data_IF_394567576599
#
_entry.id   IF_394567576599
#
_cell.length_a   1.000
_cell.length_b   1.000
_cell.length_c   1.000
_cell.angle_alpha   90.00
_cell.angle_beta   90.00
_cell.angle_gamma   90.00
#
_symmetry.space_group_name_H-M   'P 1'
#
loop_
_entity.id
_entity.type
_entity.pdbx_description
1 polymer ?
#
# COMPACT_ATOMS: atom_id res chain seq x y z
N UNK A 1 15.45 -5.89 13.25
CA UNK A 1 14.35 -5.65 14.08
C UNK A 1 14.18 -4.06 13.32
N UNK A 2 12.90 -3.76 12.44
CA UNK A 2 12.40 -2.68 12.26
C UNK A 2 11.36 -1.82 12.69
N UNK A 3 12.29 -1.36 13.69
CA UNK A 3 11.46 -0.01 14.77
C UNK A 3 10.09 0.45 13.74
N UNK A 4 9.19 0.26 14.01
CA UNK A 4 7.25 1.46 13.68
C UNK A 4 7.75 2.77 13.56
N UNK A 5 8.34 3.19 12.41
CA UNK A 5 9.04 4.78 12.27
C UNK A 5 7.53 5.27 12.90
N UNK A 6 7.28 6.12 13.88
CA UNK A 6 6.15 7.06 13.60
C UNK A 6 6.14 8.30 12.61
N UNK A 7 4.73 7.98 12.10
CA UNK A 7 5.16 8.96 10.57
C UNK A 7 4.93 10.55 11.44
N UNK A 8 4.39 10.58 12.75
CA UNK A 8 4.80 12.03 13.58
C UNK A 8 6.01 12.53 13.28
N UNK A 9 6.64 11.26 13.22
CA UNK A 9 7.73 11.95 13.82
C UNK A 9 8.80 11.51 12.43
N UNK A 10 8.60 11.27 11.01
CA UNK A 10 9.40 11.32 9.68
C UNK A 10 9.10 12.29 9.24
N UNK A 11 9.51 13.40 9.61
CA UNK A 11 9.37 14.79 8.57
C UNK A 11 9.76 14.69 7.04
N UNK A 12 8.67 15.58 6.27
CA UNK A 12 10.07 15.80 5.29
C UNK A 12 10.61 16.23 5.34
N UNK A 13 12.42 16.21 4.48
CA UNK A 13 13.36 17.09 4.30
C UNK A 13 12.85 18.46 3.39
N UNK A 14 13.49 19.59 4.21
CA UNK A 14 13.24 20.95 3.74
C UNK A 14 13.50 21.21 2.15
N UNK A 15 14.32 19.93 1.17
CA UNK A 15 13.92 20.05 -0.15
C UNK A 15 13.13 19.20 -0.76
N UNK A 16 12.23 18.08 0.65
CA UNK A 16 11.09 17.36 -0.50
C UNK A 16 10.20 18.09 -0.93
N UNK A 17 9.42 18.12 -1.74
CA UNK A 17 8.08 18.28 -1.80
C UNK A 17 7.19 16.75 -1.70
N UNK A 18 5.66 17.05 -1.77
CA UNK A 18 4.77 15.34 -1.30
C UNK A 18 5.37 14.24 -1.95
N UNK A 19 5.59 14.37 -3.48
CA UNK A 19 6.07 13.29 -4.17
C UNK A 19 7.46 12.79 -4.03
N UNK A 20 8.56 13.72 -3.94
CA UNK A 20 9.78 13.24 -3.27
C UNK A 20 9.32 12.63 -1.20
N UNK A 21 9.18 12.98 -1.08
CA UNK A 21 9.12 12.39 0.80
C UNK A 21 8.28 11.54 0.23
N UNK A 22 6.62 11.21 -0.52
CA UNK A 22 6.57 9.63 -0.67
C UNK A 22 7.14 8.81 -1.13
N UNK A 23 7.98 8.87 -2.39
CA UNK A 23 9.26 8.27 -2.82
C UNK A 23 9.99 7.88 -1.90
N UNK A 24 10.48 8.51 -1.24
CA UNK A 24 11.50 8.20 -0.44
C UNK A 24 11.00 7.26 0.87
N UNK A 25 9.98 7.50 1.32
CA UNK A 25 8.78 6.74 2.08
C UNK A 25 8.83 5.18 1.21
N UNK A 26 8.06 5.29 0.38
CA UNK A 26 8.13 3.92 -0.42
C UNK A 26 9.71 3.36 -0.73
N UNK A 27 11.07 3.80 -0.37
CA UNK A 27 12.17 3.14 -0.53
C UNK A 27 12.66 2.81 0.63
N UNK A 28 12.22 3.26 2.01
CA UNK A 28 12.55 2.49 2.78
C UNK A 28 11.79 1.96 3.47
N UNK A 29 10.87 1.16 2.70
CA UNK A 29 9.93 -0.32 2.75
C UNK A 29 8.22 0.37 3.24
N UNK A 30 8.08 1.75 3.88
CA UNK A 30 6.89 2.10 3.73
C UNK A 30 5.63 1.56 3.00
N UNK A 31 4.60 1.32 3.97
CA UNK A 31 3.42 0.47 3.13
C UNK A 31 2.06 1.87 2.86
N UNK A 32 1.58 1.59 1.85
CA UNK A 32 0.88 2.59 1.49
C UNK A 32 0.00 3.30 2.58
N UNK A 33 -0.55 2.54 3.36
CA UNK A 33 -1.34 3.22 4.96
C UNK A 33 -0.63 4.19 5.37
N UNK A 34 0.78 3.95 5.65
CA UNK A 34 1.53 4.83 6.24
C UNK A 34 1.82 6.04 5.66
N UNK A 35 2.29 5.89 4.21
CA UNK A 35 2.29 7.35 3.43
C UNK A 35 1.76 8.00 3.65
N UNK A 36 -0.39 7.39 3.10
CA UNK A 36 -1.24 7.90 3.10
C UNK A 36 -1.35 8.98 4.56
N UNK A 37 -1.12 8.43 5.69
CA UNK A 37 -0.73 9.12 6.88
C UNK A 37 -0.37 10.36 7.18
N UNK A 38 1.11 9.81 6.46
CA UNK A 38 1.92 10.64 6.37
C UNK A 38 2.27 12.35 5.80
N UNK A 39 1.54 11.85 4.52
CA UNK A 39 0.99 12.83 3.59
C UNK A 39 -0.02 13.63 4.06
N UNK A 40 -1.19 13.21 4.56
CA UNK A 40 -1.82 14.03 5.37
C UNK A 40 -1.54 14.97 6.64
N UNK A 41 -0.68 14.30 7.31
CA UNK A 41 -0.07 15.06 8.52
C UNK A 41 0.88 16.28 8.12
N UNK A 42 1.90 15.91 7.13
CA UNK A 42 2.98 17.07 6.68
C UNK A 42 2.36 17.86 5.92
N UNK A 43 1.70 17.37 5.03
CA UNK A 43 1.43 18.51 3.91
C UNK A 43 0.01 18.88 3.97
N UNK A 44 -1.19 18.22 4.75
CA UNK A 44 -2.29 18.81 4.69
C UNK A 44 -3.15 17.96 3.86
N UNK A 45 -2.92 17.15 2.49
CA UNK A 45 -3.65 17.04 1.25
C UNK A 45 -5.16 16.15 1.52
N UNK A 46 -5.73 16.15 0.87
CA UNK A 46 -7.17 15.88 1.21
C UNK A 46 -7.37 14.26 0.54
N UNK A 47 -8.22 13.32 1.13
CA UNK A 47 -8.11 12.21 0.33
C UNK A 47 -7.83 11.71 -1.11
N UNK A 48 -8.05 12.87 -1.82
CA UNK A 48 -8.05 12.62 -3.59
C UNK A 48 -6.76 12.78 -4.08
N UNK A 49 -6.24 14.11 -3.25
CA UNK A 49 -4.57 14.13 -3.72
C UNK A 49 -3.61 12.91 -3.16
N UNK A 50 -4.27 12.14 -1.76
CA UNK A 50 -3.23 11.08 -1.51
C UNK A 50 -3.47 10.04 -2.44
N UNK A 51 -4.69 10.04 -2.99
CA UNK A 51 -5.41 8.92 -3.72
C UNK A 51 -3.99 8.76 -5.22
N UNK A 52 -4.02 10.09 -5.38
CA UNK A 52 -3.61 10.39 -6.90
C UNK A 52 -1.65 10.35 -6.40
N UNK A 53 -1.32 10.67 -5.68
CA UNK A 53 0.33 10.61 -5.13
C UNK A 53 0.51 8.91 -5.24
N UNK A 54 -0.73 8.48 -3.95
CA UNK A 54 -0.38 6.79 -3.84
C UNK A 54 -0.59 5.84 -4.72
N UNK A 55 -0.73 6.06 -6.01
CA UNK A 55 -1.10 5.89 -7.44
C UNK A 55 0.52 5.65 -7.95
N UNK A 56 1.05 6.37 -7.71
CA UNK A 56 2.59 6.56 -8.23
C UNK A 56 3.46 5.95 -7.60
N UNK A 57 2.68 5.02 -6.23
CA UNK A 57 3.93 4.03 -5.19
C UNK A 57 3.33 2.60 -5.54
N UNK A 58 3.79 2.05 -6.82
CA UNK A 58 3.28 0.72 -6.61
C UNK A 58 3.92 -0.52 -6.01
N UNK A 59 5.05 -0.25 -5.52
CA UNK A 59 5.68 -0.62 -4.32
C UNK A 59 5.08 -0.60 -3.10
N UNK A 60 5.26 0.21 -2.86
CA UNK A 60 4.01 0.44 -1.12
C UNK A 60 2.56 0.04 -1.24
N UNK A 61 2.24 0.31 -2.46
CA UNK A 61 0.78 -0.61 -2.94
C UNK A 61 0.88 -1.96 -2.17
N UNK A 62 2.03 -3.05 -3.14
CA UNK A 62 1.75 -3.81 -3.25
C UNK A 62 2.41 -5.13 -1.75
N UNK A 63 3.15 -4.01 -0.87
CA UNK A 63 3.29 -4.07 0.47
C UNK A 63 2.12 -4.06 1.23
N UNK A 64 1.15 -2.93 1.01
CA UNK A 64 0.02 -3.15 2.05
C UNK A 64 -1.05 -3.95 1.30
N UNK A 65 -1.00 -4.39 -0.13
CA UNK A 65 -1.90 -5.80 -0.82
C UNK A 65 -1.38 -6.86 -0.01
N UNK A 66 -0.06 -7.09 0.23
CA UNK A 66 0.26 -8.41 0.62
C UNK A 66 0.45 -8.88 1.98
N UNK A 67 0.13 -7.23 3.19
CA UNK A 67 -0.22 -7.49 4.60
C UNK A 67 -1.24 -8.00 5.03
N UNK A 68 -2.53 -7.60 3.53
CA UNK A 68 -3.54 -7.44 3.38
C UNK A 68 -4.37 -9.11 3.48
N UNK A 69 -3.24 -9.79 2.39
CA UNK A 69 -3.57 -11.17 2.14
C UNK A 69 -2.64 -11.94 3.46
N UNK A 70 -1.74 -11.75 3.66
CA UNK A 70 -1.23 -12.24 4.70
C UNK A 70 -2.60 -12.25 6.45
N UNK A 71 -2.88 -11.12 6.21
CA UNK A 71 -4.31 -11.27 7.75
C UNK A 71 -5.40 -11.91 7.24
N UNK A 72 -5.46 -11.98 5.79
CA UNK A 72 -6.90 -12.41 5.72
C UNK A 72 -6.29 -14.02 4.79
N UNK A 73 -6.03 -14.80 4.94
CA UNK A 73 -5.07 -15.68 4.25
C UNK A 73 -6.29 -16.87 3.50
N UNK A 74 -7.41 -17.29 4.15
CA UNK A 74 -8.64 -17.52 3.36
C UNK A 74 -9.44 -16.64 3.11
N UNK A 75 -9.04 -15.64 2.41
CA UNK A 75 -10.69 -14.98 1.42
C UNK A 75 -10.41 -15.60 -0.31
N UNK A 76 -11.31 -15.46 -0.33
CA UNK A 76 -11.85 -15.89 -1.98
C UNK A 76 -11.11 -14.92 -2.93
N UNK A 77 -10.90 -15.09 -4.20
CA UNK A 77 -10.75 -14.17 -5.20
C UNK A 77 -11.71 -12.58 -4.52
N UNK A 78 -12.66 -13.06 -4.41
CA UNK A 78 -13.59 -12.05 -4.39
C UNK A 78 -14.00 -11.46 -3.51
N UNK A 79 -13.62 -11.83 -1.99
CA UNK A 79 -13.69 -11.36 -0.91
C UNK A 79 -12.70 -10.53 -1.13
N UNK A 80 -11.23 -10.77 -1.47
CA UNK A 80 -10.33 -10.24 -1.43
C UNK A 80 -10.34 -8.99 -2.54
N UNK A 81 -10.50 -8.81 -3.50
CA UNK A 81 -10.62 -7.95 -4.57
C UNK A 81 -11.78 -7.25 -3.31
N UNK A 82 -12.78 -6.98 -2.75
CA UNK A 82 -13.96 -6.01 -2.29
C UNK A 82 -12.99 -6.13 -0.93
N UNK A 83 -12.01 -6.29 -0.15
CA UNK A 83 -11.16 -6.24 1.05
C UNK A 83 -10.28 -4.99 0.43
N UNK A 84 -9.62 -4.91 -0.76
CA UNK A 84 -9.13 -4.17 -1.24
C UNK A 84 -8.81 -2.91 -1.69
N UNK A 85 -10.61 -2.98 -2.18
CA UNK A 85 -11.48 -1.48 -2.83
C UNK A 85 -11.94 -0.88 -1.41
N UNK A 86 -12.04 -1.51 -0.65
CA UNK A 86 -12.46 -0.80 0.75
C UNK A 86 -11.28 -0.13 1.52
N UNK A 87 -10.36 -1.07 1.32
CA UNK A 87 -8.71 -0.62 2.17
C UNK A 87 -8.03 0.23 1.54
N UNK A 88 -7.93 0.00 0.23
CA UNK A 88 -7.13 1.22 -0.52
C UNK A 88 -7.81 2.53 -0.91
N UNK A 89 -9.27 2.28 -1.47
CA UNK A 89 -9.71 3.19 -1.97
C UNK A 89 -9.84 2.85 -3.82
N UNK A 90 -9.48 1.86 -4.27
CA UNK A 90 -9.31 1.68 -5.63
C UNK A 90 -10.59 1.39 -5.81
N UNK A 91 -10.74 1.55 -7.42
CA UNK A 91 -11.89 0.93 -8.27
C UNK A 91 -11.53 -0.58 -8.85
N UNK A 92 -13.19 -1.47 -8.56
CA UNK A 92 -12.51 -2.64 -8.51
C UNK A 92 -11.99 -3.50 -9.78
N UNK A 93 -11.79 -2.97 -10.48
CA UNK A 93 -11.12 -3.42 -11.39
C UNK A 93 -9.20 -3.27 -10.95
N UNK A 94 -9.11 -2.31 -11.05
CA UNK A 94 -7.55 -1.76 -9.83
C UNK A 94 -7.57 -2.90 -8.93
N UNK A 95 -8.34 -3.01 -8.00
CA UNK A 95 -8.32 -3.81 -7.05
C UNK A 95 -7.95 -5.24 -7.86
N UNK A 96 -8.99 -5.86 -8.53
CA UNK A 96 -8.88 -7.23 -9.42
C UNK A 96 -7.37 -7.25 -9.89
N UNK A 97 -7.06 -6.53 -10.48
CA UNK A 97 -5.68 -6.81 -10.99
C UNK A 97 -4.55 -6.93 -10.10
N UNK A 98 -4.78 -6.13 -9.01
CA UNK A 98 -3.80 -6.29 -7.95
C UNK A 98 -4.07 -7.55 -7.17
N UNK A 99 -5.41 -8.37 -7.12
CA UNK A 99 -5.62 -9.41 -6.30
C UNK A 99 -4.99 -10.76 -7.39
N UNK A 100 -5.35 -10.93 -8.46
CA UNK A 100 -4.66 -11.41 -9.80
C UNK A 100 -3.23 -11.79 -9.35
N UNK A 101 -2.58 -10.13 -9.30
CA UNK A 101 -1.12 -10.26 -9.17
C UNK A 101 -0.37 -10.92 -7.98
N UNK A 102 -1.15 -10.73 -6.80
CA UNK A 102 -0.55 -11.13 -6.21
C UNK A 102 -0.82 -12.83 -5.80
N UNK A 103 -2.11 -13.38 -6.02
CA UNK A 103 -2.31 -14.51 -5.89
C UNK A 103 -1.78 -16.02 -6.62
N UNK A 104 -1.53 -15.03 -8.35
CA UNK A 104 -0.78 -15.86 -9.19
C UNK A 104 1.10 -16.09 -9.12
N UNK A 105 1.08 -15.01 -8.03
CA UNK A 105 2.57 -15.06 -7.35
C UNK A 105 2.81 -16.00 -5.92
N UNK A 106 1.32 -16.45 -5.41
CA UNK A 106 1.62 -17.33 -4.50
C UNK A 106 2.10 -18.82 -4.68
N UNK A 107 2.96 -19.45 -3.74
CA UNK A 107 3.49 -20.81 -4.64
C UNK A 107 2.02 -21.45 -4.54
N UNK A 108 2.13 -22.34 -5.49
CA UNK A 108 0.81 -23.15 -5.54
C UNK A 108 1.01 -24.48 -4.76
N UNK A 109 -0.33 -24.68 -4.25
CA UNK A 109 0.14 -25.87 -3.00
C UNK A 109 0.24 -27.00 -3.63
N UNK A 110 0.37 -26.77 -4.67
CA UNK A 110 1.19 -28.41 -5.62
C UNK A 110 2.08 -28.64 -5.84
N UNK A 111 3.45 -27.59 -5.59
CA UNK A 111 4.46 -28.22 -5.52
C UNK A 111 5.34 -28.74 -4.07
N UNK A 112 4.66 -29.26 -3.04
CA UNK A 112 5.01 -30.02 -2.40
C UNK A 112 4.21 -31.11 -2.27
N UNK A 113 4.44 -32.03 -3.20
CA UNK A 113 3.35 -33.55 -3.18
C UNK A 113 4.88 -35.14 -4.00
#
# INVERSE_FOLDING_TARGET
MTLHQDYLTDQPKTSEDQIAYAKRLEKDGQREIYIRKALREHFGLSIDEVIVLCAKLPKARKREIINLRERFPNLTEKRFVWRIVQSMTLSKDDAKRWADKIISAEPSAQDEA
#
